data_IF_087105641269
#
_entry.id   IF_087105641269
#
_cell.length_a   1.000
_cell.length_b   1.000
_cell.length_c   1.000
_cell.angle_alpha   90.00
_cell.angle_beta   90.00
_cell.angle_gamma   90.00
#
_symmetry.space_group_name_H-M   'P 1'
#
loop_
_entity.id
_entity.type
_entity.pdbx_description
1 polymer ?
#
# COMPACT_ATOMS: atom_id res chain seq x y z
N UNK A 1 7.13 9.79 9.84
CA UNK A 1 5.78 9.70 9.13
C UNK A 1 4.69 10.74 9.36
N UNK A 2 4.56 11.25 10.43
CA UNK A 2 3.61 12.51 10.30
C UNK A 2 3.67 13.36 9.38
N UNK A 3 5.14 14.58 9.79
CA UNK A 3 5.09 15.32 9.06
C UNK A 3 5.78 14.86 7.81
N UNK A 4 5.72 13.70 6.82
CA UNK A 4 5.75 13.17 5.93
C UNK A 4 4.73 13.05 5.08
N UNK A 5 3.72 12.22 5.43
CA UNK A 5 2.07 12.33 4.97
C UNK A 5 1.80 13.93 5.26
N UNK A 6 1.88 14.77 5.79
CA UNK A 6 1.61 16.46 5.68
C UNK A 6 2.06 16.96 4.89
N UNK A 7 2.99 17.14 4.01
CA UNK A 7 3.27 17.29 3.02
C UNK A 7 2.49 17.32 1.44
N UNK A 8 1.15 15.99 1.83
CA UNK A 8 -0.04 16.03 1.27
C UNK A 8 -0.92 16.75 1.62
N UNK A 9 -1.42 16.37 3.30
CA UNK A 9 -2.43 17.27 3.58
C UNK A 9 -2.13 17.34 5.56
N UNK A 10 -2.76 18.35 6.34
CA UNK A 10 -2.12 18.30 7.24
C UNK A 10 -3.00 17.85 8.46
N UNK A 11 -3.66 16.92 8.15
CA UNK A 11 -4.45 16.14 9.22
C UNK A 11 -4.57 14.68 8.55
N UNK A 12 -3.14 14.04 8.47
CA UNK A 12 -2.76 12.56 7.87
C UNK A 12 -3.44 11.41 9.53
N UNK A 13 -3.92 10.59 9.69
CA UNK A 13 -4.14 9.42 10.32
C UNK A 13 -2.89 8.43 9.97
N UNK A 14 -2.25 8.60 11.49
CA UNK A 14 -1.32 7.37 11.15
C UNK A 14 -1.58 6.04 11.71
N UNK A 15 -2.66 5.68 12.35
CA UNK A 15 -3.69 4.65 12.16
C UNK A 15 -5.11 4.90 11.97
N UNK A 16 -5.03 4.13 10.68
CA UNK A 16 -6.12 4.25 9.94
C UNK A 16 -7.38 3.55 10.95
N UNK A 17 -8.45 4.25 10.59
CA UNK A 17 -9.97 3.45 11.08
C UNK A 17 -10.27 2.22 11.37
N UNK A 18 -9.54 1.54 10.32
CA UNK A 18 -9.95 0.14 9.77
C UNK A 18 -8.33 -0.28 9.21
N UNK A 19 -8.33 -1.97 9.36
CA UNK A 19 -7.01 -2.95 9.04
C UNK A 19 -7.54 -2.35 7.43
N UNK A 20 -6.06 -2.94 6.79
CA UNK A 20 -4.93 -2.82 7.47
C UNK A 20 -4.32 -1.55 7.92
N UNK A 21 -3.76 -1.63 8.87
CA UNK A 21 -3.03 -0.37 9.46
C UNK A 21 -1.45 -1.03 9.68
N UNK A 22 -1.11 0.52 9.78
CA UNK A 22 0.63 1.06 10.18
C UNK A 22 1.24 0.60 8.62
N UNK A 23 2.65 0.12 9.05
CA UNK A 23 3.77 -0.23 7.74
C UNK A 23 4.57 -1.20 7.93
N UNK A 24 4.99 -1.74 6.88
CA UNK A 24 5.85 -2.60 6.76
C UNK A 24 7.00 -2.29 5.69
N UNK A 25 8.71 -2.61 6.25
CA UNK A 25 9.42 -2.47 5.01
C UNK A 25 10.34 -3.74 4.87
N UNK A 26 10.94 -3.74 4.32
CA UNK A 26 11.68 -4.58 3.53
C UNK A 26 13.15 -4.26 3.06
N UNK A 27 14.37 -4.72 3.54
CA UNK A 27 16.00 -4.77 2.56
C UNK A 27 15.55 -5.42 1.33
N UNK A 28 15.54 -4.66 0.74
CA UNK A 28 15.39 -4.92 -1.06
C UNK A 28 16.90 -5.16 -1.42
N UNK A 29 18.02 -4.28 -1.36
CA UNK A 29 19.09 -4.83 -2.04
C UNK A 29 20.38 -4.08 -0.76
N UNK A 30 21.52 -4.71 -0.98
CA UNK A 30 22.55 -4.19 0.07
C UNK A 30 23.74 -4.12 -0.83
N UNK A 31 24.72 -2.79 -0.55
CA UNK A 31 26.47 -2.91 -0.91
C UNK A 31 27.03 -2.42 0.22
N UNK A 32 28.03 -2.34 0.21
CA UNK A 32 29.40 -1.99 0.91
C UNK A 32 28.87 -0.77 1.88
N UNK A 33 28.07 0.30 1.37
CA UNK A 33 27.80 1.49 1.71
C UNK A 33 26.19 2.19 1.59
N UNK A 34 25.64 1.17 1.07
CA UNK A 34 23.98 1.49 0.82
C UNK A 34 23.13 0.46 1.84
N UNK A 35 22.01 0.82 1.67
CA UNK A 35 20.94 -0.32 1.55
C UNK A 35 19.98 0.23 0.67
N UNK A 36 18.96 -1.02 0.13
CA UNK A 36 18.08 0.07 -0.79
C UNK A 36 16.66 -0.89 0.16
N UNK A 37 15.86 -0.29 0.39
CA UNK A 37 14.50 -0.76 1.64
C UNK A 37 13.59 -0.38 0.32
N UNK A 38 12.31 -0.89 0.49
CA UNK A 38 10.96 -0.75 -0.06
C UNK A 38 9.79 -1.33 1.12
N UNK A 39 8.93 -0.30 1.09
CA UNK A 39 8.57 -0.05 2.59
C UNK A 39 6.57 0.34 1.58
N UNK A 40 5.81 -0.14 2.65
CA UNK A 40 4.46 0.22 2.24
C UNK A 40 3.33 0.44 3.02
N UNK A 41 3.01 1.75 3.15
CA UNK A 41 2.72 2.45 3.90
C UNK A 41 0.90 2.94 3.91
N UNK A 42 -0.34 2.27 5.11
CA UNK A 42 -1.31 2.69 4.94
C UNK A 42 -1.33 3.90 5.76
N UNK A 43 -2.09 5.13 5.49
CA UNK A 43 -2.72 5.86 6.05
C UNK A 43 -4.16 6.26 5.45
N UNK A 44 -4.65 7.60 6.38
CA UNK A 44 -5.73 8.05 6.14
C UNK A 44 -5.87 9.81 6.21
N UNK A 45 -6.65 10.39 5.41
CA UNK A 45 -6.33 12.03 5.87
C UNK A 45 -8.00 12.21 6.45
N UNK A 46 -8.25 12.88 7.13
CA UNK A 46 -9.51 13.73 7.25
C UNK A 46 -9.30 15.26 6.51
N UNK A 47 -10.32 15.41 5.70
CA UNK A 47 -10.41 16.03 5.01
C UNK A 47 -11.04 17.40 5.16
N UNK A 48 -12.27 17.13 5.89
CA UNK A 48 -13.37 18.64 6.42
C UNK A 48 -13.02 18.18 7.91
N UNK A 49 -12.71 19.61 8.69
CA UNK A 49 -12.92 19.87 10.00
C UNK A 49 -14.52 20.67 10.57
N UNK A 50 -14.55 20.73 11.89
CA UNK A 50 -15.58 21.37 12.09
C UNK A 50 -15.83 23.01 11.55
N UNK A 51 -16.98 22.90 11.45
CA UNK A 51 -18.46 22.46 11.90
C UNK A 51 -18.48 21.44 10.54
N UNK A 52 -18.07 21.33 10.07
CA UNK A 52 -18.62 20.06 8.50
C UNK A 52 -18.46 18.90 9.29
N UNK A 53 -19.03 18.14 8.52
CA UNK A 53 -19.19 16.29 9.54
C UNK A 53 -17.97 16.03 8.58
N UNK A 54 -16.66 15.15 9.05
CA UNK A 54 -15.91 14.01 8.73
C UNK A 54 -16.03 13.56 7.48
N UNK A 55 -15.02 13.51 6.52
CA UNK A 55 -14.88 13.53 4.99
C UNK A 55 -13.80 12.62 5.36
N UNK A 56 -13.35 11.34 5.36
CA UNK A 56 -11.87 10.77 4.97
C UNK A 56 -11.65 10.21 3.71
N UNK A 57 -10.64 10.51 3.57
CA UNK A 57 -9.91 10.12 2.64
C UNK A 57 -8.72 8.77 2.31
N UNK A 58 -8.98 7.71 1.75
CA UNK A 58 -8.09 6.56 2.69
C UNK A 58 -7.78 6.59 1.26
N UNK A 59 -6.92 6.43 0.26
CA UNK A 59 -6.01 5.94 -0.72
C UNK A 59 -5.17 4.86 -0.23
N UNK A 60 -5.26 3.85 -1.81
CA UNK A 60 -4.46 2.66 -1.58
C UNK A 60 -3.09 2.44 -1.14
N UNK A 61 -2.73 1.54 -0.15
CA UNK A 61 -1.62 1.86 0.77
C UNK A 61 -0.36 2.71 -0.37
N UNK A 62 0.31 3.14 0.07
CA UNK A 62 1.57 4.08 -0.42
C UNK A 62 2.89 2.97 -0.64
N UNK A 63 3.05 2.90 -1.79
CA UNK A 63 4.42 2.19 -2.14
C UNK A 63 5.57 2.92 -1.91
N UNK A 64 6.21 2.62 -1.10
CA UNK A 64 8.05 3.49 -0.97
C UNK A 64 9.06 2.76 -1.25
N UNK A 65 10.52 4.00 -1.80
CA UNK A 65 11.98 3.34 -2.11
C UNK A 65 12.30 4.35 -1.26
N UNK A 66 13.49 3.74 -0.63
CA UNK A 66 14.56 4.86 0.03
C UNK A 66 15.98 4.05 0.26
N UNK A 67 16.91 4.77 -0.66
CA UNK A 67 18.26 4.33 -0.19
C UNK A 67 18.65 5.36 0.39
N UNK A 68 19.25 4.44 1.66
CA UNK A 68 20.34 5.24 2.73
C UNK A 68 21.80 5.28 2.66
N UNK A 69 22.47 5.93 3.07
CA UNK A 69 23.94 5.89 3.21
C UNK A 69 24.37 4.74 4.55
N UNK A 70 24.86 4.15 4.83
CA UNK A 70 25.15 3.22 5.81
C UNK A 70 26.39 3.23 6.61
N UNK A 71 27.21 4.29 6.37
CA UNK A 71 28.66 4.71 6.56
C UNK A 71 28.17 6.20 7.26
N UNK A 72 27.26 6.66 6.55
CA UNK A 72 26.76 8.44 6.65
C UNK A 72 25.76 8.24 7.11
N UNK A 73 25.21 9.58 7.62
CA UNK A 73 23.33 9.90 7.86
C UNK A 73 22.74 10.43 6.71
N UNK A 74 23.00 9.91 5.81
CA UNK A 74 22.10 10.74 4.45
C UNK A 74 21.66 9.79 3.84
N UNK A 75 19.78 10.27 3.13
CA UNK A 75 19.05 9.76 2.31
C UNK A 75 19.72 10.19 0.59
N UNK A 76 19.96 8.67 0.24
CA UNK A 76 20.51 8.80 -1.50
C UNK A 76 19.25 8.95 -2.27
N UNK A 77 18.25 8.29 -1.77
CA UNK A 77 17.20 8.22 -3.16
C UNK A 77 15.73 8.33 -1.73
N UNK A 78 14.92 8.91 -2.05
CA UNK A 78 13.38 8.77 -1.55
C UNK A 78 12.47 8.60 -2.86
N UNK A 79 11.61 7.81 -2.72
CA UNK A 79 10.52 8.06 -3.39
C UNK A 79 8.94 7.49 -2.69
N UNK A 80 7.65 7.93 -2.78
CA UNK A 80 6.71 7.15 -2.04
C UNK A 80 5.29 7.55 -3.37
N UNK A 81 4.64 6.69 -3.51
CA UNK A 81 3.28 6.82 -4.00
C UNK A 81 2.26 5.94 -3.80
N UNK A 82 1.03 6.51 -4.80
CA UNK A 82 0.26 6.08 -4.19
C UNK A 82 0.06 4.91 -5.81
N UNK A 83 -0.69 3.77 -5.75
CA UNK A 83 -0.65 2.95 -6.93
C UNK A 83 -1.60 3.35 -7.75
N UNK A 84 -1.37 3.03 -8.65
CA UNK A 84 -2.38 3.79 -9.73
C UNK A 84 -2.93 2.96 -11.15
N UNK A 85 -2.44 1.52 -10.94
CA UNK A 85 -2.67 0.53 -12.33
C UNK A 85 -4.30 -0.03 -12.21
N UNK A 86 -4.90 -0.08 -11.02
CA UNK A 86 -6.43 -0.14 -11.01
C UNK A 86 -7.14 0.71 -11.19
N UNK A 87 -8.30 0.54 -11.62
CA UNK A 87 -9.54 1.46 -12.08
C UNK A 87 -9.95 2.04 -10.76
N UNK A 88 -9.60 1.55 -9.26
CA UNK A 88 -10.66 2.34 -8.11
C UNK A 88 -9.35 1.92 -6.99
N UNK A 89 -8.64 2.84 -6.26
CA UNK A 89 -7.15 3.04 -5.59
C UNK A 89 -7.39 4.43 -4.15
N UNK A 90 -8.72 4.19 -4.00
CA UNK A 90 -8.90 5.69 -2.77
C UNK A 90 -10.31 5.11 -2.43
N UNK A 91 -10.58 5.04 -0.71
CA UNK A 91 -12.01 5.41 -0.42
C UNK A 91 -12.48 6.04 -0.05
N UNK A 92 -13.67 7.07 -0.03
CA UNK A 92 -13.85 8.07 0.54
C UNK A 92 -15.27 7.54 1.49
N UNK A 93 -15.24 8.24 2.54
CA UNK A 93 -16.38 8.20 3.67
C UNK A 93 -16.56 8.87 4.41
N UNK A 94 -17.95 9.20 4.48
CA UNK A 94 -18.27 10.38 5.58
C UNK A 94 -19.40 10.10 5.90
N UNK A 95 -19.87 11.27 7.25
CA UNK A 95 -21.11 10.95 7.82
C UNK A 95 -21.58 12.20 7.11
N UNK A 96 -23.40 11.06 6.95
CA UNK A 96 -24.52 12.29 6.87
C UNK A 96 -25.28 12.78 7.98
N UNK A 97 -25.24 12.12 8.95
CA UNK A 97 -25.93 12.02 10.04
C UNK A 97 -24.81 11.99 11.12
N UNK A 98 -25.50 11.65 12.91
CA UNK A 98 -24.55 12.14 14.23
C UNK A 98 -24.24 10.51 14.22
N UNK A 99 -24.56 9.45 13.45
CA UNK A 99 -24.29 7.95 13.83
C UNK A 99 -23.55 7.19 13.19
N UNK A 100 -22.01 7.40 13.76
CA UNK A 100 -21.25 6.29 12.52
C UNK A 100 -20.87 5.04 11.76
N UNK A 101 -22.13 4.66 12.57
CA UNK A 101 -22.35 3.02 12.35
C UNK A 101 -23.60 2.92 11.33
N UNK A 102 -24.68 3.86 11.20
CA UNK A 102 -25.78 4.18 10.50
C UNK A 102 -25.53 4.78 9.13
N UNK A 103 -25.19 6.08 9.80
CA UNK A 103 -25.05 7.47 8.76
C UNK A 103 -23.70 7.71 7.91
N UNK A 104 -22.98 6.54 8.03
CA UNK A 104 -21.61 6.28 6.98
C UNK A 104 -21.96 6.22 5.84
N UNK A 105 -21.26 6.95 4.80
CA UNK A 105 -21.53 6.74 3.03
C UNK A 105 -20.19 6.31 2.95
N UNK A 106 -20.03 5.34 1.96
CA UNK A 106 -18.63 4.98 1.27
C UNK A 106 -18.81 5.15 -0.13
N UNK A 107 -17.81 5.61 -0.93
CA UNK A 107 -17.93 5.44 -2.35
C UNK A 107 -16.25 5.25 -2.87
N UNK A 108 -15.94 4.53 -3.72
CA UNK A 108 -14.32 4.26 -4.30
C UNK A 108 -14.40 4.79 -5.68
N UNK A 109 -13.30 5.66 -5.48
CA UNK A 109 -12.94 6.35 -6.50
C UNK A 109 -11.28 5.86 -7.29
N UNK A 110 -10.93 6.86 -8.12
CA UNK A 110 -9.60 6.50 -9.02
C UNK A 110 -8.67 8.28 -9.04
N UNK A 111 -7.90 7.71 -8.05
CA UNK A 111 -6.84 9.08 -7.71
C UNK A 111 -5.56 8.86 -8.80
N UNK A 112 -5.50 9.38 -10.15
CA UNK A 112 -4.29 9.35 -11.40
C UNK A 112 -2.65 9.23 -10.55
N UNK A 113 -2.72 10.15 -9.50
CA UNK A 113 -1.39 10.48 -8.77
C UNK A 113 -1.62 11.13 -7.17
N UNK A 114 -0.81 10.28 -6.79
CA UNK A 114 -0.22 10.95 -5.26
C UNK A 114 1.23 10.39 -5.11
N UNK A 115 2.15 11.32 -5.23
CA UNK A 115 3.58 10.63 -4.70
C UNK A 115 3.84 12.35 -4.40
N UNK A 116 5.34 11.34 -3.75
CA UNK A 116 6.38 12.67 -2.79
C UNK A 116 7.79 11.89 -3.70
N UNK A 117 8.75 12.33 -4.18
CA UNK A 117 9.88 12.29 -4.60
C UNK A 117 11.16 13.24 -4.48
N UNK A 118 11.84 12.90 -3.85
CA UNK A 118 13.14 13.94 -3.35
C UNK A 118 13.76 13.69 -4.67
N UNK A 119 14.88 15.06 -4.66
CA UNK A 119 15.61 15.17 -5.79
C UNK A 119 16.79 14.20 -5.09
N UNK A 120 16.90 12.78 -5.20
CA UNK A 120 18.02 11.85 -5.02
C UNK A 120 19.62 12.58 -5.41
N UNK A 121 20.47 12.08 -4.19
CA UNK A 121 21.78 12.62 -4.89
C UNK A 121 22.36 11.10 -5.83
N UNK A 122 21.32 10.32 -6.12
CA UNK A 122 21.81 9.47 -6.91
C UNK A 122 20.58 9.03 -7.70
N UNK A 123 21.34 8.21 -9.32
CA UNK A 123 19.96 7.36 -9.58
C UNK A 123 20.00 5.92 -9.02
N UNK A 124 18.80 5.21 -8.99
CA UNK A 124 18.81 3.72 -8.01
C UNK A 124 19.11 2.84 -9.02
N UNK A 125 19.28 3.41 -10.42
CA UNK A 125 19.52 2.51 -11.76
C UNK A 125 21.06 2.22 -11.84
N UNK A 126 21.66 3.27 -11.12
CA UNK A 126 22.98 3.15 -11.20
C UNK A 126 23.85 2.41 -10.62
N UNK A 127 22.99 2.33 -9.42
CA UNK A 127 23.49 1.45 -7.99
C UNK A 127 24.26 -0.56 -8.29
N UNK A 128 25.35 -0.33 -8.23
CA UNK A 128 25.92 -1.93 -8.07
C UNK A 128 25.48 -2.59 -6.61
N UNK A 129 24.90 -3.45 -6.61
CA UNK A 129 24.43 -4.63 -5.50
C UNK A 129 25.26 -5.34 -5.08
N UNK A 130 25.71 -6.20 -4.19
CA UNK A 130 26.17 -7.07 -3.84
C UNK A 130 25.25 -8.54 -3.65
N UNK A 131 23.83 -7.97 -2.61
CA UNK A 131 22.61 -8.88 -2.51
C UNK A 131 21.88 -8.19 -2.98
N UNK A 132 20.54 -8.60 -3.65
CA UNK A 132 19.27 -8.23 -4.01
C UNK A 132 18.04 -9.47 -4.37
N UNK A 133 17.68 -8.98 -3.80
CA UNK A 133 15.76 -9.55 -4.41
C UNK A 133 15.26 -8.19 -5.41
N UNK A 134 14.42 -9.07 -6.25
CA UNK A 134 13.96 -8.55 -7.15
C UNK A 134 13.05 -7.26 -7.05
N UNK A 135 11.96 -6.11 -7.18
CA UNK A 135 11.47 -5.13 -6.73
C UNK A 135 10.09 -5.87 -6.51
N UNK A 136 9.40 -6.78 -7.14
CA UNK A 136 8.08 -7.47 -7.05
C UNK A 136 8.50 -8.53 -6.31
N UNK A 137 9.33 -9.06 -5.50
CA UNK A 137 9.21 -10.09 -4.51
C UNK A 137 9.33 -9.17 -3.64
N UNK A 138 10.22 -8.50 -3.04
CA UNK A 138 9.98 -7.22 -2.36
C UNK A 138 8.55 -6.95 -2.07
N UNK A 139 7.42 -5.88 -3.23
CA UNK A 139 6.66 -6.14 -2.59
C UNK A 139 5.19 -6.89 -2.25
N UNK A 140 5.89 -8.06 -2.93
CA UNK A 140 5.30 -9.38 -2.93
C UNK A 140 5.00 -9.52 -1.42
N UNK A 141 6.47 -9.68 -0.54
CA UNK A 141 6.53 -9.85 1.00
C UNK A 141 6.08 -8.69 1.95
N UNK A 142 5.68 -7.49 1.13
CA UNK A 142 4.69 -6.25 1.93
C UNK A 142 3.83 -6.71 2.11
N UNK A 143 2.98 -7.14 0.70
CA UNK A 143 1.50 -7.09 0.81
C UNK A 143 1.46 -8.13 1.63
N UNK A 144 2.01 -9.18 1.71
CA UNK A 144 1.37 -10.46 2.44
C UNK A 144 1.83 -10.37 4.09
N UNK A 145 2.62 -9.50 4.34
CA UNK A 145 2.87 -9.06 5.72
C UNK A 145 1.41 -7.83 6.69
N UNK A 146 1.29 -7.34 4.87
CA UNK A 146 0.07 -6.02 5.73
C UNK A 146 -1.90 -7.09 5.13
N UNK A 147 -1.50 -7.94 4.01
CA UNK A 147 -2.70 -8.26 3.98
C UNK A 147 -2.88 -9.91 4.16
N UNK A 148 -2.97 -10.67 5.19
CA UNK A 148 -3.37 -12.18 5.56
C UNK A 148 -3.81 -13.06 4.31
N UNK A 149 -5.06 -11.99 3.80
CA UNK A 149 -5.28 -12.85 2.48
C UNK A 149 -4.71 -13.18 1.34
N UNK A 150 -3.55 -12.40 1.23
CA UNK A 150 -2.54 -12.36 0.20
C UNK A 150 -1.67 -13.55 0.40
N UNK A 151 -1.68 -14.38 1.35
CA UNK A 151 -1.19 -15.60 1.45
C UNK A 151 -1.56 -17.02 1.21
N UNK A 152 -2.72 -16.68 0.92
CA UNK A 152 -3.95 -17.78 0.14
C UNK A 152 -3.21 -18.51 -1.29
N UNK A 153 -3.40 -19.00 -1.80
CA UNK A 153 -3.33 -19.44 -3.37
C UNK A 153 -4.21 -19.16 -4.05
N UNK A 154 -4.55 -18.10 -4.84
CA UNK A 154 -5.59 -18.28 -5.57
C UNK A 154 -5.35 -18.62 -7.14
N UNK A 155 -6.54 -19.00 -7.36
CA UNK A 155 -6.77 -19.98 -9.10
C UNK A 155 -7.42 -19.54 -9.56
N UNK A 156 -7.54 -19.25 -11.03
CA UNK A 156 -9.03 -18.70 -12.00
C UNK A 156 -9.96 -20.09 -11.64
N UNK A 157 -10.76 -19.82 -12.49
CA UNK A 157 -11.65 -21.24 -11.61
C UNK A 157 -11.13 -22.40 -12.84
N UNK A 158 -10.97 -22.34 -14.08
CA UNK A 158 -10.77 -23.48 -14.74
C UNK A 158 -9.04 -24.17 -13.95
N UNK A 159 -8.19 -23.30 -13.73
CA UNK A 159 -7.06 -24.38 -13.06
C UNK A 159 -7.08 -24.04 -11.54
N UNK A 160 -8.69 -24.06 -10.62
CA UNK A 160 -9.10 -24.72 -9.81
C UNK A 160 -9.48 -25.77 -9.38
N UNK A 161 -10.38 -25.66 -10.72
CA UNK A 161 -11.05 -26.76 -10.90
C UNK A 161 -9.62 -28.43 -11.58
N UNK A 162 -9.13 -27.97 -12.22
CA UNK A 162 -7.89 -29.13 -12.40
C UNK A 162 -6.72 -29.35 -11.37
N UNK A 163 -6.84 -28.80 -10.83
CA UNK A 163 -6.12 -29.14 -9.68
C UNK A 163 -6.76 -29.46 -8.36
N UNK A 164 -8.14 -29.33 -7.94
CA UNK A 164 -9.08 -30.28 -7.23
C UNK A 164 -8.89 -31.47 -7.94
N UNK A 165 -9.22 -31.44 -9.61
CA UNK A 165 -9.49 -33.17 -10.05
C UNK A 165 -7.84 -33.68 -9.57
N UNK A 166 -6.80 -33.40 -9.86
CA UNK A 166 -5.69 -34.08 -9.95
C UNK A 166 -5.63 -34.06 -8.23
N UNK A 167 -5.42 -33.69 -7.45
CA UNK A 167 -5.05 -33.85 -5.96
C UNK A 167 -6.61 -34.23 -4.85
N UNK A 168 -7.78 -34.75 -5.89
CA UNK A 168 -8.28 -35.23 -5.52
C UNK A 168 -9.29 -34.22 -4.12
N UNK A 169 -9.65 -33.33 -4.28
CA UNK A 169 -10.27 -32.34 -2.89
C UNK A 169 -10.51 -31.70 -3.71
N UNK A 170 -12.23 -30.92 -3.21
CA UNK A 170 -13.43 -30.49 -3.76
C UNK A 170 -12.62 -28.87 -4.19
N UNK A 171 -13.24 -27.82 -4.43
CA UNK A 171 -13.03 -26.54 -4.33
C UNK A 171 -13.77 -26.02 -3.52
N UNK A 172 -13.57 -25.31 -2.25
CA UNK A 172 -14.28 -25.42 -0.93
C UNK A 172 -14.90 -23.71 -1.38
N UNK A 173 -14.19 -22.68 -2.10
CA UNK A 173 -14.35 -21.47 -1.55
C UNK A 173 -14.72 -20.73 -3.31
N UNK A 174 -15.21 -20.07 -3.65
CA UNK A 174 -14.87 -19.43 -4.60
C UNK A 174 -15.29 -17.62 -4.82
N UNK A 175 -14.37 -16.63 -5.29
CA UNK A 175 -14.51 -15.35 -5.13
C UNK A 175 -14.82 -14.93 -6.08
N UNK A 176 -16.21 -14.55 -6.06
CA UNK A 176 -16.87 -13.79 -7.53
C UNK A 176 -16.01 -12.20 -7.73
N UNK A 177 -16.08 -11.43 -6.48
CA UNK A 177 -15.57 -9.86 -7.05
C UNK A 177 -15.18 -9.76 -5.71
N UNK A 178 -14.20 -8.98 -5.18
CA UNK A 178 -13.55 -7.94 -4.18
C UNK A 178 -12.09 -7.77 -4.41
N UNK A 179 -11.42 -8.34 -3.11
CA UNK A 179 -9.82 -7.48 -2.85
C UNK A 179 -8.80 -8.01 -4.13
N UNK A 180 -9.42 -9.01 -4.95
CA UNK A 180 -8.13 -9.18 -5.88
C UNK A 180 -8.19 -8.08 -6.96
N UNK A 181 -9.34 -7.43 -7.43
CA UNK A 181 -9.37 -6.18 -8.54
C UNK A 181 -9.79 -5.03 -8.03
N UNK A 182 -9.20 -5.07 -6.28
CA UNK A 182 -9.19 -3.39 -6.12
C UNK A 182 -8.44 -3.16 -5.01
N UNK A 183 -7.70 -1.72 -5.56
CA UNK A 183 -6.43 -1.58 -4.35
C UNK A 183 -7.01 -0.43 -3.38
N UNK A 184 -8.25 -0.03 -3.47
CA UNK A 184 -9.00 0.66 -2.52
C UNK A 184 -8.71 -0.27 -0.73
N UNK A 185 -8.69 0.33 0.33
CA UNK A 185 -8.39 -0.43 1.32
C UNK A 185 -9.55 -0.65 2.53
#
# INVERSE_FOLDING_TARGET
LFQLLSLFHPQPFLQSRYEPRGAAAVVRARSSDSLDIMFRLHAEFQLNTSPRRPLWFTPAAFIGRLIINTTEPDVKYFSMHVPAHMSLNVDLEWLIGPNEDKDMEVNITHLEEMSIRSRGSVDPDTLTWMQQIHSHEALSLLEKELYKFMQVEYHNFTEAYVKASHEGRPVHSVILWGVLNDQSC
#
